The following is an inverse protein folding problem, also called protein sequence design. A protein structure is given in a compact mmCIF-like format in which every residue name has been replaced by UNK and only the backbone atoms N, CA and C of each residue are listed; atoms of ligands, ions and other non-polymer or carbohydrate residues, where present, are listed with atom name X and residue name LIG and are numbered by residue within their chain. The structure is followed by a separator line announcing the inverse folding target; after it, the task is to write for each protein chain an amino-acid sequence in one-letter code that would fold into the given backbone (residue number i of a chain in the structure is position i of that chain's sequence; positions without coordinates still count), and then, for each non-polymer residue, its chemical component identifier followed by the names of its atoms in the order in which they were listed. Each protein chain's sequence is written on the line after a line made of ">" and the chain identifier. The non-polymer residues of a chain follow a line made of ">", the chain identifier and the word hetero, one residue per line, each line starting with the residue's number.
data_IF_037748839903
#
_entry.id   IF_037748839903
#
_cell.length_a   1.000
_cell.length_b   1.000
_cell.length_c   1.000
_cell.angle_alpha   90.00
_cell.angle_beta   90.00
_cell.angle_gamma   90.00
#
_symmetry.space_group_name_H-M   'P 1'
#
loop_
_entity.id
_entity.type
_entity.pdbx_description
1 polymer ?
#
# COMPACT_ATOMS: atom_id res chain seq x y z
N UNK A 1 26.73 -17.58 5.74
CA UNK A 1 26.30 -16.87 4.98
C UNK A 1 24.74 -16.72 5.54
N UNK A 2 24.10 -15.79 6.13
CA UNK A 2 22.42 -15.86 6.19
C UNK A 2 21.68 -15.48 5.00
N UNK A 3 21.18 -16.33 4.65
CA UNK A 3 19.51 -16.19 3.54
C UNK A 3 18.87 -15.12 4.24
N UNK A 4 18.83 -14.05 3.96
CA UNK A 4 17.95 -12.89 3.79
C UNK A 4 16.86 -13.31 3.19
N UNK A 5 15.76 -13.90 4.51
CA UNK A 5 14.49 -14.07 3.88
C UNK A 5 13.66 -12.87 3.53
N UNK A 6 13.02 -12.83 2.79
CA UNK A 6 12.05 -11.87 2.14
C UNK A 6 11.00 -11.45 3.05
N UNK A 7 10.97 -10.25 3.34
CA UNK A 7 10.30 -9.89 4.39
C UNK A 7 9.14 -10.04 3.75
N UNK A 8 7.44 -9.97 4.30
CA UNK A 8 6.43 -9.55 3.51
C UNK A 8 6.68 -8.27 2.81
N UNK A 9 5.70 -8.42 1.73
CA UNK A 9 5.76 -6.78 1.32
C UNK A 9 4.35 -6.35 1.00
N UNK A 10 3.91 -5.26 0.59
CA UNK A 10 2.44 -4.68 0.44
C UNK A 10 2.31 -5.36 -0.69
N UNK A 11 1.22 -5.40 -0.67
CA UNK A 11 0.25 -6.26 -1.83
C UNK A 11 -1.75 -5.66 -1.64
N UNK A 12 -1.87 -4.61 -2.75
CA UNK A 12 -3.10 -4.38 -2.86
C UNK A 12 -4.15 -5.12 -3.15
N UNK A 13 -5.64 -5.51 -2.34
CA UNK A 13 -6.33 -6.64 -2.87
C UNK A 13 -8.15 -5.39 -3.94
N UNK A 14 -7.62 -5.45 -5.03
CA UNK A 14 -8.25 -4.66 -6.20
C UNK A 14 -9.79 -4.92 -5.88
N UNK A 15 -10.07 -6.47 -5.02
CA UNK A 15 -11.74 -6.59 -5.04
C UNK A 15 -12.31 -5.32 -3.81
N UNK A 16 -11.02 -5.40 -2.55
CA UNK A 16 -11.32 -4.35 -1.41
C UNK A 16 -10.86 -2.74 -1.88
N UNK A 17 -10.14 -2.92 -2.91
CA UNK A 17 -9.87 -1.40 -2.89
C UNK A 17 -10.89 -0.55 -3.57
N UNK A 18 -11.46 0.79 -3.30
CA UNK A 18 -12.45 1.40 -3.96
C UNK A 18 -12.38 2.69 -3.69
N UNK A 19 -11.11 3.13 -4.30
CA UNK A 19 -10.49 4.78 -4.50
C UNK A 19 -12.07 5.87 -3.85
N UNK A 20 -12.93 5.47 -4.87
CA UNK A 20 -14.40 6.22 -5.07
C UNK A 20 -15.27 6.41 -3.16
N UNK A 21 -14.97 4.75 -2.73
CA UNK A 21 -15.33 5.34 -1.42
C UNK A 21 -14.12 5.94 -0.21
N UNK A 22 -13.27 6.19 -0.83
CA UNK A 22 -12.16 6.83 0.30
C UNK A 22 -13.06 8.65 -0.14
N UNK A 23 -13.28 9.30 1.23
CA UNK A 23 -13.41 10.41 1.08
C UNK A 23 -12.91 11.68 0.37
N UNK A 24 -11.97 11.93 0.21
CA UNK A 24 -11.50 12.88 -1.05
C UNK A 24 -10.58 11.94 -2.39
N UNK A 25 -10.91 10.92 -2.62
CA UNK A 25 -10.60 9.62 -3.23
C UNK A 25 -9.16 9.62 -3.02
N UNK A 26 -8.10 10.26 -2.41
CA UNK A 26 -6.96 10.68 -2.27
C UNK A 26 -6.65 9.19 -1.37
N UNK A 27 -5.84 8.61 -1.52
CA UNK A 27 -5.27 7.31 -1.00
C UNK A 27 -4.59 7.97 0.28
N UNK A 28 -4.77 7.36 1.88
CA UNK A 28 -4.20 7.76 2.82
C UNK A 28 -2.96 6.99 2.96
N UNK A 29 -3.03 6.35 2.57
CA UNK A 29 -2.38 5.17 3.49
C UNK A 29 -0.60 5.50 2.25
N UNK A 30 -0.54 6.28 1.13
CA UNK A 30 0.33 6.44 0.41
C UNK A 30 0.71 7.68 1.63
N UNK A 31 0.45 8.46 1.94
CA UNK A 31 0.95 8.91 2.79
C UNK A 31 1.62 8.18 4.24
N UNK A 32 1.80 7.48 4.48
CA UNK A 32 2.32 6.76 5.06
C UNK A 32 3.36 5.61 5.36
N UNK A 33 3.62 5.62 3.68
CA UNK A 33 4.46 4.87 3.54
C UNK A 33 5.86 5.64 3.90
N UNK A 34 6.89 5.21 4.23
CA UNK A 34 8.13 5.85 5.09
C UNK A 34 9.10 5.88 3.68
N UNK A 35 8.86 5.09 2.82
CA UNK A 35 10.15 4.93 1.75
C UNK A 35 9.40 5.43 0.36
N UNK A 36 8.27 6.02 0.14
CA UNK A 36 7.54 6.53 -0.43
C UNK A 36 7.10 5.65 -2.04
N UNK A 37 7.04 4.68 -2.00
CA UNK A 37 6.75 3.40 -2.92
C UNK A 37 5.16 2.87 -3.06
N UNK A 38 4.26 3.09 -2.13
CA UNK A 38 2.74 2.98 -2.37
C UNK A 38 2.42 4.52 -2.95
N UNK A 39 2.07 4.64 -3.95
CA UNK A 39 2.19 5.91 -4.93
C UNK A 39 0.48 5.29 -5.78
N UNK A 40 0.10 6.71 -5.49
CA UNK A 40 -1.35 7.16 -6.48
C UNK A 40 -1.20 8.42 -7.18
N UNK A 41 -1.61 8.16 -8.55
CA UNK A 41 -0.84 9.24 -9.51
C UNK A 41 -1.95 10.26 -9.40
N UNK A 42 -3.28 9.70 -9.37
CA UNK A 42 -4.58 11.04 -9.19
C UNK A 42 -5.59 10.84 -8.49
N UNK A 43 -6.24 11.32 -7.80
CA UNK A 43 -7.64 11.21 -6.96
C UNK A 43 -8.28 9.94 -7.68
N UNK A 44 -9.25 9.29 -6.87
CA UNK A 44 -9.75 7.67 -7.25
C UNK A 44 -9.04 7.22 -8.01
N UNK A 45 -8.06 6.97 -8.32
CA UNK A 45 -7.20 6.11 -8.99
C UNK A 45 -6.60 4.66 -7.97
N UNK A 46 -6.75 3.52 -7.92
CA UNK A 46 -5.93 2.55 -7.85
C UNK A 46 -4.72 2.68 -7.29
N UNK A 47 -4.26 2.96 -6.07
CA UNK A 47 -2.60 2.93 -5.63
C UNK A 47 -1.85 1.73 -6.49
N UNK A 48 -0.55 1.91 -6.42
CA UNK A 48 0.42 0.76 -6.84
C UNK A 48 1.65 0.76 -5.63
N UNK A 49 2.37 -0.33 -5.85
CA UNK A 49 3.26 -0.35 -4.82
C UNK A 49 4.55 -0.88 -5.79
N UNK A 50 5.74 0.15 -6.10
CA UNK A 50 7.07 -0.10 -6.55
C UNK A 50 7.85 -1.52 -5.34
N UNK A 51 7.40 -2.81 -5.36
CA UNK A 51 7.49 -3.74 -4.79
C UNK A 51 9.32 -4.43 -4.69
N UNK A 52 9.82 -3.85 -5.71
CA UNK A 52 11.06 -3.90 -5.52
C UNK A 52 12.20 -2.61 -4.16
N UNK A 53 11.72 -1.61 -4.04
CA UNK A 53 11.76 -1.35 -2.65
C UNK A 53 11.18 -1.17 -1.25
N UNK A 54 9.92 -2.06 -1.46
CA UNK A 54 9.19 -2.04 -0.60
C UNK A 54 9.76 -2.98 1.05
N UNK A 55 9.67 -1.88 1.77
CA UNK A 55 10.82 -2.83 3.04
C UNK A 55 10.30 -3.52 3.59
N UNK A 56 8.60 -3.94 3.85
CA UNK A 56 7.66 -4.56 4.44
C UNK A 56 7.30 -4.13 5.83
N UNK A 57 7.44 -2.52 5.99
CA UNK A 57 6.90 -2.12 7.19
C UNK A 57 5.04 -1.65 7.53
N UNK A 58 4.59 -2.85 6.78
CA UNK A 58 3.22 -2.86 7.19
C UNK A 58 2.20 -0.99 7.28
N UNK A 59 2.91 0.06 7.39
CA UNK A 59 1.93 1.15 7.73
C UNK A 59 1.09 1.57 6.94
N UNK A 60 1.30 1.31 5.80
CA UNK A 60 -0.27 1.65 4.78
C UNK A 60 -1.04 0.07 4.64
N UNK A 61 -0.76 -0.67 5.31
CA UNK A 61 -1.52 -1.78 5.74
C UNK A 61 -2.70 -1.27 6.83
N UNK A 62 -1.67 -0.57 8.19
CA UNK A 62 -2.75 -0.49 9.03
C UNK A 62 -3.43 1.23 8.83
N UNK A 63 -3.02 1.64 8.10
CA UNK A 63 -3.74 2.99 7.73
C UNK A 63 -5.07 3.40 6.78
N UNK A 64 -5.26 1.81 5.78
CA UNK A 64 -6.07 1.87 4.82
C UNK A 64 -7.14 1.29 5.63
N UNK A 65 -8.18 2.43 5.77
CA UNK A 65 -9.45 2.15 6.46
C UNK A 65 -10.58 0.89 5.80
N UNK A 66 -10.09 0.16 4.95
CA UNK A 66 -11.09 -0.99 4.80
C UNK A 66 -10.32 -1.66 4.49
N UNK A 67 -8.97 -2.37 4.71
CA UNK A 67 -8.11 -3.18 4.90
C UNK A 67 -8.38 -3.50 4.07
N UNK A 68 -7.73 -2.93 2.10
CA UNK A 68 -7.44 -2.77 1.21
C UNK A 68 -5.95 -3.58 0.94
N UNK A 69 -5.29 -3.30 2.12
CA UNK A 69 -3.41 -3.63 1.88
C UNK A 69 -2.98 -4.60 2.88
N UNK A 70 -2.57 -5.83 1.73
CA UNK A 70 -2.03 -6.94 2.76
C UNK A 70 -0.55 -6.61 3.34
N UNK A 71 0.13 -7.99 3.94
CA UNK A 71 1.73 -7.90 3.43
C UNK A 71 1.86 -9.02 3.49
N UNK A 72 2.21 -10.12 1.89
CA UNK A 72 2.46 -11.24 1.69
C UNK A 72 4.09 -11.44 1.40
#
# INVERSE_FOLDING_TARGET
>A
MGVKMPKPKAMIDYLKCHPERCDTGICVATLKCPVRVLRQDAPQEVPYVLQDFCVGCGKCAAACPFKAIKMM
#
